data_IF_808081665282
#
_entry.id   IF_808081665282
#
_cell.length_a   1.000
_cell.length_b   1.000
_cell.length_c   1.000
_cell.angle_alpha   90.00
_cell.angle_beta   90.00
_cell.angle_gamma   90.00
#
_symmetry.space_group_name_H-M   'P 1'
#
loop_
_entity.id
_entity.type
_entity.pdbx_description
1 polymer ?
#
# COMPACT_ATOMS: atom_id res chain seq x y z
N UNK A 1 -10.25 -5.50 18.13
CA UNK A 1 -10.73 -6.29 17.45
C UNK A 1 -9.64 -6.93 16.54
N UNK A 2 -9.16 -8.43 15.88
CA UNK A 2 -8.63 -8.94 15.50
C UNK A 2 -8.01 -8.33 14.10
N UNK A 3 -7.53 -7.72 13.28
CA UNK A 3 -7.09 -7.48 12.46
C UNK A 3 -7.80 -8.54 11.01
N UNK A 4 -7.87 -9.20 11.13
CA UNK A 4 -8.34 -10.49 10.69
C UNK A 4 -9.89 -10.25 10.24
N UNK A 5 -10.92 -9.82 11.32
CA UNK A 5 -11.94 -9.31 11.28
C UNK A 5 -12.48 -8.68 10.30
N UNK A 6 -11.51 -7.48 9.98
CA UNK A 6 -12.05 -6.74 8.65
C UNK A 6 -11.49 -6.65 7.40
N UNK A 7 -10.95 -7.67 7.70
CA UNK A 7 -10.06 -8.09 5.80
C UNK A 7 -10.85 -8.51 5.24
N UNK A 8 -11.22 -8.34 4.48
CA UNK A 8 -11.95 -9.40 2.76
C UNK A 8 -11.01 -10.34 2.62
N UNK A 9 -9.80 -9.54 1.74
CA UNK A 9 -8.93 -10.29 1.18
C UNK A 9 -7.71 -9.95 1.67
N UNK A 10 -6.83 -10.75 1.29
CA UNK A 10 -5.21 -10.38 1.46
C UNK A 10 -3.96 -11.61 0.64
N UNK A 11 -2.76 -10.51 -0.03
CA UNK A 11 -2.35 -11.26 -0.91
C UNK A 11 -1.05 -10.41 -1.00
N UNK A 12 -0.31 -12.03 -0.95
CA UNK A 12 1.60 -10.96 -1.21
C UNK A 12 1.46 -10.51 -2.89
N UNK A 13 2.75 -9.52 -3.09
CA UNK A 13 2.89 -9.58 -4.41
C UNK A 13 3.63 -10.47 -4.81
N UNK A 14 3.93 -10.68 -6.20
CA UNK A 14 4.52 -11.61 -6.83
C UNK A 14 6.09 -10.95 -7.54
N UNK A 15 7.12 -11.38 -8.01
CA UNK A 15 7.63 -11.10 -8.95
C UNK A 15 7.37 -11.23 -9.94
N UNK A 16 7.81 -9.63 -10.79
CA UNK A 16 7.65 -9.22 -11.94
C UNK A 16 7.15 -10.27 -13.30
N UNK A 17 8.09 -11.00 -13.24
CA UNK A 17 8.27 -12.43 -13.91
C UNK A 17 7.48 -13.39 -14.02
N UNK A 18 6.47 -13.38 -12.68
CA UNK A 18 5.28 -14.30 -11.97
C UNK A 18 4.25 -14.01 -12.64
N UNK A 19 4.05 -12.34 -13.03
CA UNK A 19 2.92 -12.07 -13.61
C UNK A 19 2.78 -12.18 -14.98
N UNK A 20 3.74 -12.78 -15.79
CA UNK A 20 3.54 -12.97 -17.28
C UNK A 20 3.27 -14.42 -17.07
N UNK A 21 2.50 -14.77 -18.84
CA UNK A 21 2.37 -16.04 -19.41
C UNK A 21 2.68 -16.37 -20.38
N UNK A 22 2.42 -16.68 -21.08
CA UNK A 22 2.70 -17.10 -22.04
C UNK A 22 1.46 -17.19 -23.64
N UNK A 23 0.78 -15.95 -23.11
CA UNK A 23 -1.03 -16.27 -23.64
C UNK A 23 -0.83 -14.63 -23.88
N UNK A 24 -1.69 -15.05 -24.99
CA UNK A 24 -2.05 -13.50 -25.96
C UNK A 24 -3.06 -12.48 -25.43
N UNK A 25 -3.59 -12.91 -24.00
CA UNK A 25 -3.92 -11.82 -23.10
C UNK A 25 -2.92 -10.96 -21.85
N UNK A 26 -2.40 -10.70 -22.48
CA UNK A 26 -0.88 -9.81 -21.71
C UNK A 26 -1.67 -8.53 -22.22
N UNK A 27 -1.81 -7.35 -20.88
CA UNK A 27 -2.05 -5.88 -20.52
C UNK A 27 -1.10 -5.51 -20.13
N UNK A 28 -0.30 -4.40 -20.48
CA UNK A 28 0.38 -3.46 -19.75
C UNK A 28 -0.46 -2.69 -18.38
N UNK A 29 0.77 -2.91 -16.95
CA UNK A 29 0.21 -2.25 -15.87
C UNK A 29 1.41 -1.66 -15.60
N UNK A 30 1.31 -0.87 -14.38
CA UNK A 30 2.48 -0.23 -13.06
C UNK A 30 3.02 -1.33 -12.27
N UNK A 31 3.97 -1.68 -11.96
CA UNK A 31 5.12 -2.60 -11.04
C UNK A 31 5.10 -1.73 -9.67
N UNK A 32 4.50 -1.75 -8.58
CA UNK A 32 4.52 -1.08 -7.37
C UNK A 32 6.08 -1.76 -6.62
N UNK A 33 6.99 -1.29 -6.47
CA UNK A 33 7.78 -1.77 -5.55
C UNK A 33 7.87 -0.75 -3.96
N UNK A 34 8.58 -1.40 -3.33
CA UNK A 34 8.83 -0.28 -2.08
C UNK A 34 9.71 0.87 -2.18
N UNK A 35 10.34 1.03 -3.16
CA UNK A 35 11.45 1.95 -3.18
C UNK A 35 10.22 3.47 -4.11
N UNK A 36 9.41 2.66 -4.28
CA UNK A 36 8.42 3.93 -5.24
C UNK A 36 7.30 4.67 -3.72
N UNK A 37 7.27 4.00 -2.78
CA UNK A 37 6.85 4.29 -1.60
C UNK A 37 7.54 5.09 -1.07
N UNK A 38 6.76 6.49 -0.70
CA UNK A 38 7.67 7.91 0.25
C UNK A 38 6.53 8.52 0.65
N UNK A 39 6.69 8.47 2.20
CA UNK A 39 5.39 9.50 2.94
C UNK A 39 4.48 8.96 2.93
N UNK A 40 4.09 7.65 1.98
CA UNK A 40 2.79 7.21 2.48
C UNK A 40 1.54 7.52 1.13
N UNK A 41 3.35 7.70 0.04
CA UNK A 41 2.28 8.50 -1.63
C UNK A 41 3.06 7.46 -2.75
N UNK A 42 2.49 7.24 -3.19
CA UNK A 42 3.57 6.57 -4.69
C UNK A 42 3.89 7.20 -5.64
N UNK A 43 4.74 6.72 -6.06
CA UNK A 43 5.52 8.12 -7.30
C UNK A 43 4.39 7.79 -8.22
N UNK A 44 4.55 9.14 -9.09
CA UNK A 44 3.67 9.15 -10.24
C UNK A 44 4.34 8.10 -11.41
N UNK A 45 5.49 7.51 -11.47
CA UNK A 45 5.32 6.23 -12.33
C UNK A 45 6.36 5.63 -11.73
N UNK A 46 5.31 4.67 -11.65
CA UNK A 46 6.24 2.99 -11.55
C UNK A 46 6.60 2.50 -12.85
N UNK A 47 7.89 1.41 -12.95
CA UNK A 47 8.49 0.52 -14.02
C UNK A 47 7.18 0.12 -14.41
N UNK A 48 6.92 -0.12 -15.65
CA UNK A 48 5.73 -0.68 -16.68
C UNK A 48 6.08 -2.36 -16.79
N UNK A 49 5.47 -2.92 -16.83
CA UNK A 49 5.49 -4.86 -17.01
C UNK A 49 4.23 -5.20 -17.74
N UNK A 50 4.12 -6.17 -18.28
CA UNK A 50 3.33 -6.72 -18.53
C UNK A 50 2.87 -7.93 -17.89
N UNK A 51 1.19 -8.29 -17.73
CA UNK A 51 0.64 -9.12 -16.94
C UNK A 51 -0.43 -10.38 -17.50
N UNK A 52 -0.75 -11.47 -17.45
CA UNK A 52 -1.78 -11.78 -17.71
C UNK A 52 -2.76 -11.32 -17.34
N UNK A 53 -3.82 -10.45 -17.82
CA UNK A 53 -4.94 -9.79 -17.10
C UNK A 53 -5.90 -11.01 -16.89
N UNK A 54 -6.43 -12.35 -17.43
CA UNK A 54 -7.51 -13.55 -17.00
C UNK A 54 -6.98 -13.64 -15.50
N UNK A 55 -5.95 -14.07 -15.63
CA UNK A 55 -4.62 -14.86 -14.31
C UNK A 55 -4.39 -13.77 -13.31
N UNK A 56 -4.25 -12.97 -13.20
CA UNK A 56 -3.54 -11.88 -12.19
C UNK A 56 -4.67 -10.92 -11.89
N UNK A 57 -5.44 -10.50 -12.76
CA UNK A 57 -6.59 -9.14 -12.16
C UNK A 57 -6.64 -9.06 -11.14
N UNK A 58 -6.98 -10.28 -10.07
CA UNK A 58 -7.43 -10.36 -8.76
C UNK A 58 -6.33 -9.79 -7.54
N UNK A 59 -4.87 -9.89 -7.90
CA UNK A 59 -3.96 -9.07 -7.76
C UNK A 59 -3.64 -7.57 -7.58
N UNK A 60 -4.19 -7.34 -8.61
CA UNK A 60 -4.15 -5.59 -9.17
C UNK A 60 -5.19 -4.89 -7.70
N UNK A 61 -4.12 -3.83 -7.68
CA UNK A 61 -4.95 -3.10 -6.66
C UNK A 61 -5.96 -1.88 -6.61
N UNK A 62 -6.60 -2.46 -5.81
CA UNK A 62 -8.20 -1.35 -6.19
C UNK A 62 -8.41 -0.56 -4.88
N UNK A 63 -9.10 0.12 -5.17
CA UNK A 63 -9.46 1.36 -4.89
C UNK A 63 -9.75 1.34 -3.43
N UNK A 64 -9.38 2.25 -2.38
CA UNK A 64 -9.41 1.25 -0.91
C UNK A 64 -8.40 0.43 -0.17
N UNK A 65 -7.65 -0.14 -1.25
CA UNK A 65 -6.57 -1.23 -0.81
C UNK A 65 -5.70 -0.40 0.37
N UNK A 66 -5.54 -1.55 1.44
CA UNK A 66 -4.08 -0.89 2.33
C UNK A 66 -3.00 -1.71 1.78
N UNK A 67 -1.66 -1.02 1.39
CA UNK A 67 -0.45 -1.98 1.14
C UNK A 67 0.02 -1.29 2.36
N UNK A 68 1.47 -2.48 2.47
CA UNK A 68 1.51 -2.68 3.61
C UNK A 68 3.28 -3.41 3.59
N UNK A 69 4.59 -2.83 3.37
CA UNK A 69 5.82 -3.12 3.32
C UNK A 69 5.95 -4.15 4.61
N UNK A 70 6.34 -5.65 4.07
CA UNK A 70 7.09 -6.54 5.21
C UNK A 70 8.33 -6.41 5.73
N UNK A 71 9.40 -6.15 4.86
CA UNK A 71 10.38 -5.98 5.36
C UNK A 71 11.31 -5.12 5.67
N UNK A 72 10.31 -3.60 5.77
CA UNK A 72 11.01 -2.51 6.01
C UNK A 72 11.18 -2.20 7.54
N UNK A 73 11.65 -1.94 7.59
CA UNK A 73 12.01 -1.43 9.95
C UNK A 73 11.08 -0.54 10.05
N UNK A 74 10.52 0.52 9.04
CA UNK A 74 9.98 1.59 9.43
C UNK A 74 8.11 1.48 9.01
N UNK A 75 7.96 0.21 8.21
CA UNK A 75 7.14 0.01 7.57
C UNK A 75 6.25 0.96 6.41
N UNK A 76 6.16 0.75 5.45
CA UNK A 76 5.88 1.57 4.50
C UNK A 76 3.95 1.55 4.68
N UNK A 77 3.46 2.16 4.40
CA UNK A 77 1.79 1.95 4.28
C UNK A 77 1.10 2.89 3.11
N UNK A 78 0.25 2.44 2.57
CA UNK A 78 -0.77 3.35 1.66
C UNK A 78 -2.07 3.07 1.29
N UNK A 79 -2.61 3.89 1.45
CA UNK A 79 -4.17 3.79 1.13
C UNK A 79 -4.20 4.09 -0.45
N UNK A 80 -4.42 3.05 -1.30
CA UNK A 80 -4.58 3.08 -2.40
C UNK A 80 -6.42 3.97 -2.60
N UNK A 81 -6.36 4.92 -2.62
CA UNK A 81 -7.25 6.31 -3.07
C UNK A 81 -6.63 6.92 -3.85
N UNK A 82 -7.46 7.25 -4.45
CA UNK A 82 -7.67 8.58 -5.52
C UNK A 82 -5.84 7.97 -6.76
N UNK A 83 -6.21 7.09 -7.14
CA UNK A 83 -5.04 6.75 -8.55
C UNK A 83 -5.79 6.87 -9.38
N UNK A 84 -7.25 7.20 -9.93
CA UNK A 84 -7.79 7.59 -11.03
C UNK A 84 -7.11 5.86 -11.93
N UNK A 85 -7.21 6.16 -13.30
CA UNK A 85 -7.10 5.04 -13.89
C UNK A 85 -5.87 3.80 -13.74
N UNK A 86 -4.91 4.41 -13.20
CA UNK A 86 -3.62 3.62 -12.93
C UNK A 86 -4.22 2.33 -12.49
N UNK A 87 -3.26 1.04 -12.78
CA UNK A 87 -3.53 0.02 -12.44
C UNK A 87 -2.17 -0.48 -12.24
N UNK A 88 -1.90 -1.16 -11.26
CA UNK A 88 -0.49 -1.29 -9.98
C UNK A 88 -0.88 -2.92 -9.93
N UNK A 89 0.28 -3.31 -9.92
CA UNK A 89 0.03 -5.13 -9.35
C UNK A 89 1.79 -4.71 -8.10
N UNK A 90 1.59 -5.48 -7.63
CA UNK A 90 2.71 -5.33 -5.89
C UNK A 90 3.43 -6.17 -6.53
N UNK A 91 4.97 -5.63 -5.51
CA UNK A 91 6.37 -7.15 -5.64
C UNK A 91 5.93 -7.27 -4.24
N UNK A 92 6.51 -8.79 -4.33
CA UNK A 92 6.94 -9.39 -3.23
C UNK A 92 7.38 -8.94 -1.75
N UNK A 93 7.86 -8.10 -1.44
CA UNK A 93 8.23 -7.31 -0.92
C UNK A 93 6.49 -6.44 -0.04
N UNK A 94 5.66 -6.51 -0.44
CA UNK A 94 4.45 -5.73 -0.37
C UNK A 94 3.19 -6.65 -0.16
N UNK A 95 2.31 -6.32 1.07
CA UNK A 95 1.07 -7.22 0.73
C UNK A 95 0.46 -5.99 1.00
N UNK A 96 -0.91 -6.41 -0.19
CA UNK A 96 -2.37 -6.07 -0.44
C UNK A 96 -3.29 -6.42 0.52
N UNK A 97 -3.88 -5.28 0.85
CA UNK A 97 -5.14 -5.82 2.00
C UNK A 97 -6.39 -5.26 1.40
N UNK A 98 -7.38 -5.63 1.28
CA UNK A 98 -8.67 -5.51 0.42
C UNK A 98 -9.76 -5.67 2.28
N UNK A 99 -10.28 -4.25 2.75
CA UNK A 99 -10.98 -4.07 3.65
C UNK A 99 -12.21 -4.61 3.53
N UNK A 100 -12.60 -4.51 4.23
CA UNK A 100 -14.31 -4.83 4.81
C UNK A 100 -15.12 -3.31 5.12
N UNK A 101 -15.37 -2.59 4.04
CA UNK A 101 -15.95 -1.09 3.99
C UNK A 101 -17.00 -0.74 4.99
N UNK A 102 -17.40 -1.77 4.98
CA UNK A 102 -18.47 -1.55 5.85
C UNK A 102 -18.56 -1.37 7.84
N UNK A 103 -17.21 -2.22 7.99
CA UNK A 103 -16.48 -2.51 9.42
C UNK A 103 -15.30 -1.14 9.42
N UNK A 104 -14.23 -1.13 8.54
CA UNK A 104 -13.18 0.01 8.61
C UNK A 104 -13.32 1.13 7.19
N UNK A 105 -12.54 2.01 7.81
CA UNK A 105 -12.08 3.23 7.54
C UNK A 105 -10.64 2.83 6.09
N UNK A 106 -10.13 2.56 5.44
CA UNK A 106 -9.40 2.37 4.50
C UNK A 106 -8.18 3.13 5.29
N UNK A 107 -8.93 4.41 5.11
CA UNK A 107 -7.79 5.63 5.74
C UNK A 107 -7.25 5.83 6.62
N UNK A 108 -8.18 5.64 7.78
CA UNK A 108 -8.30 5.25 9.17
C UNK A 108 -7.46 4.25 9.49
N UNK A 109 -7.67 3.06 9.11
CA UNK A 109 -6.94 1.56 8.80
C UNK A 109 -5.16 1.92 8.82
N UNK A 110 -4.87 3.14 7.40
CA UNK A 110 -3.49 3.44 7.34
C UNK A 110 -2.70 4.46 7.77
N UNK A 111 -3.83 5.43 8.23
CA UNK A 111 -3.30 6.43 9.86
C UNK A 111 -2.93 5.42 10.58
N UNK A 112 -3.43 4.26 11.51
CA UNK A 112 -3.20 3.94 12.58
C UNK A 112 -2.26 3.06 11.89
N UNK A 113 -1.78 2.48 10.85
CA UNK A 113 -0.37 1.71 10.62
C UNK A 113 0.67 2.18 10.24
N UNK A 114 0.48 3.43 9.80
CA UNK A 114 1.65 4.26 9.71
C UNK A 114 2.03 5.10 11.58
N UNK A 115 1.11 4.97 12.50
CA UNK A 115 1.20 5.53 13.66
C UNK A 115 2.35 4.96 14.21
N UNK A 116 2.95 5.89 15.48
CA UNK A 116 3.81 4.71 16.10
C UNK A 116 3.38 3.60 16.98
N UNK A 117 2.27 3.81 17.27
CA UNK A 117 1.47 2.19 17.76
C UNK A 117 1.40 1.34 16.92
N UNK A 118 0.65 1.79 15.32
CA UNK A 118 0.75 0.60 14.75
C UNK A 118 2.15 0.15 13.94
N UNK A 119 2.80 0.97 14.11
CA UNK A 119 4.58 0.24 13.55
C UNK A 119 4.62 -0.51 15.03
N UNK A 120 4.69 -0.21 15.63
CA UNK A 120 5.10 -1.15 17.35
C UNK A 120 3.82 -2.10 17.05
N UNK A 121 2.99 -2.40 16.86
CA UNK A 121 2.50 -3.40 17.00
C UNK A 121 2.97 -4.33 15.61
N UNK A 122 2.78 -3.81 14.50
CA UNK A 122 3.04 -4.45 12.99
C UNK A 122 4.65 -5.25 13.60
N UNK A 123 5.49 -4.76 13.70
CA UNK A 123 7.05 -4.88 14.63
C UNK A 123 6.92 -6.22 15.42
N UNK A 124 5.38 -6.18 16.44
CA UNK A 124 5.70 -7.18 17.19
C UNK A 124 4.80 -8.50 16.83
N UNK A 125 4.49 -8.55 15.59
CA UNK A 125 3.85 -9.47 14.72
C UNK A 125 4.94 -9.96 13.57
N UNK A 126 5.88 -9.75 13.49
CA UNK A 126 6.99 -10.15 12.79
C UNK A 126 7.36 -11.40 13.45
N UNK A 127 7.76 -12.28 12.69
CA UNK A 127 8.35 -13.44 12.98
C UNK A 127 9.75 -13.96 12.04
N UNK A 128 11.15 -14.65 12.47
CA UNK A 128 11.99 -15.05 11.66
C UNK A 128 13.02 -14.79 12.82
N UNK A 129 14.14 -15.36 12.73
CA UNK A 129 15.58 -15.25 13.77
C UNK A 129 16.48 -14.64 12.91
N UNK A 130 16.66 -14.33 12.00
CA UNK A 130 17.94 -13.55 11.10
C UNK A 130 16.88 -12.55 10.46
N UNK A 131 15.88 -12.41 9.73
CA UNK A 131 15.28 -11.54 8.99
C UNK A 131 13.64 -11.80 9.50
N UNK A 132 13.36 -10.78 10.06
CA UNK A 132 12.15 -10.81 10.91
C UNK A 132 11.03 -9.83 9.86
N UNK A 133 9.98 -10.90 9.62
CA UNK A 133 9.16 -10.59 7.97
C UNK A 133 7.66 -10.45 8.59
N UNK A 134 7.02 -9.46 8.13
CA UNK A 134 5.51 -9.46 8.50
C UNK A 134 5.11 -10.71 7.56
N UNK A 135 4.08 -11.65 8.54
CA UNK A 135 3.95 -12.83 7.65
C UNK A 135 2.25 -12.41 7.80
N UNK A 136 1.01 -12.70 6.62
CA UNK A 136 -0.38 -12.68 6.59
C UNK A 136 -1.16 -13.09 8.17
N UNK A 137 -0.67 -14.33 8.76
CA UNK A 137 -1.26 -15.28 9.60
C UNK A 137 -0.61 -14.02 10.70
N UNK A 138 0.50 -13.82 11.15
CA UNK A 138 0.75 -12.75 12.60
C UNK A 138 0.02 -11.69 12.21
N UNK A 139 -0.26 -11.12 10.94
CA UNK A 139 -0.96 -9.75 10.84
C UNK A 139 -2.51 -9.69 11.09
N UNK A 140 -3.16 -11.20 10.78
CA UNK A 140 -4.69 -11.15 10.88
C UNK A 140 -4.93 -11.36 12.89
N UNK A 141 -4.03 -12.02 13.33
CA UNK A 141 -3.86 -12.53 14.99
C UNK A 141 -3.54 -10.88 15.53
N UNK A 142 -2.76 -9.85 14.84
CA UNK A 142 -2.95 -8.53 15.63
C UNK A 142 -4.58 -7.70 15.95
N UNK A 143 -4.02 -7.33 17.43
CA UNK A 143 -5.33 -6.83 17.78
C UNK A 143 -5.25 -5.31 17.18
N UNK A 144 -6.19 -4.27 16.86
CA UNK A 144 -6.08 -2.77 16.64
C UNK A 144 -7.36 -1.94 17.08
N UNK A 145 -6.97 -1.12 17.75
CA UNK A 145 -8.48 -0.70 17.66
C UNK A 145 -8.87 -0.12 16.83
N UNK A 146 -10.29 -0.31 16.91
CA UNK A 146 -11.60 -0.03 16.09
C UNK A 146 -12.58 1.15 16.82
N UNK A 147 -12.81 2.68 16.33
CA UNK A 147 -13.64 3.26 16.94
C UNK A 147 -14.74 3.22 16.00
N UNK A 148 -15.99 4.20 16.62
CA UNK A 148 -17.15 4.17 15.63
C UNK A 148 -16.53 4.58 14.03
N UNK A 149 -17.50 3.81 13.41
CA UNK A 149 -17.07 4.25 11.93
C UNK A 149 -17.73 6.44 11.59
N UNK A 150 -17.98 7.01 12.23
CA UNK A 150 -18.28 8.16 12.23
C UNK A 150 -16.62 8.87 12.96
N UNK A 151 -15.91 8.13 13.92
CA UNK A 151 -14.77 8.55 14.08
C UNK A 151 -13.89 8.19 13.56
N UNK A 152 -13.82 6.83 13.00
CA UNK A 152 -12.92 6.82 11.50
C UNK A 152 -12.82 7.02 10.31
N UNK A 153 -13.99 7.84 10.17
CA UNK A 153 -14.19 8.52 8.86
C UNK A 153 -13.46 10.02 8.61
N UNK A 154 -13.67 10.12 9.97
CA UNK A 154 -13.24 11.53 10.38
C UNK A 154 -11.56 11.48 10.95
N UNK A 155 -10.88 10.55 11.09
CA UNK A 155 -9.64 10.70 11.26
C UNK A 155 -9.09 10.27 9.95
N UNK A 156 -9.67 9.21 9.23
CA UNK A 156 -9.40 8.99 7.87
C UNK A 156 -9.11 10.27 6.88
N UNK A 157 -10.31 11.21 7.11
CA UNK A 157 -10.50 12.37 5.97
C UNK A 157 -9.19 13.10 6.33
N UNK A 158 -9.03 13.74 7.42
CA UNK A 158 -8.10 14.45 7.94
C UNK A 158 -6.63 14.04 7.21
N UNK A 159 -6.30 12.61 7.85
CA UNK A 159 -4.87 11.52 7.11
C UNK A 159 -5.62 11.49 5.63
N UNK A 160 -6.25 11.59 4.71
CA UNK A 160 -6.66 11.93 3.32
C UNK A 160 -5.91 13.24 3.19
N UNK A 161 -6.30 14.12 3.68
CA UNK A 161 -6.42 15.69 3.38
C UNK A 161 -4.59 15.73 3.69
N UNK A 162 -3.64 15.42 4.36
CA UNK A 162 -2.49 15.66 4.65
C UNK A 162 -1.75 14.82 3.69
N UNK A 163 -1.98 13.29 3.30
CA UNK A 163 -1.43 12.77 2.03
C UNK A 163 -1.09 13.91 0.94
N UNK A 164 -2.48 14.50 0.68
CA UNK A 164 -2.90 15.31 -0.44
C UNK A 164 -2.03 16.43 -0.34
N UNK A 165 -1.49 17.16 0.88
CA UNK A 165 -0.55 18.42 0.80
C UNK A 165 0.56 17.83 0.84
N UNK A 166 1.31 16.65 1.31
CA UNK A 166 2.56 15.82 1.26
C UNK A 166 2.45 15.69 -0.45
N UNK A 167 1.52 14.90 -1.26
CA UNK A 167 1.79 14.59 -2.54
C UNK A 167 2.30 16.28 -3.53
N UNK A 168 1.40 17.17 -2.64
CA UNK A 168 1.14 18.41 -3.93
C UNK A 168 2.96 19.32 -3.12
N UNK A 169 3.71 19.27 -2.03
CA UNK A 169 5.18 19.70 -1.82
C UNK A 169 6.13 18.90 -2.44
N UNK A 170 5.93 17.65 -2.79
CA UNK A 170 6.64 16.91 -3.07
C UNK A 170 6.78 17.04 -4.96
N UNK A 171 6.07 17.20 -5.45
CA UNK A 171 5.98 17.64 -7.00
C UNK A 171 6.29 18.75 -6.83
N UNK A 172 5.64 19.97 -5.95
CA UNK A 172 6.84 21.38 -6.09
C UNK A 172 8.20 21.89 -6.06
N UNK A 173 8.74 20.45 -4.57
CA UNK A 173 10.41 20.37 -4.73
C UNK A 173 10.60 19.47 -6.08
N UNK A 174 10.09 18.44 -6.39
CA UNK A 174 10.33 17.94 -7.55
C UNK A 174 10.61 18.96 -9.14
N UNK A 175 9.66 19.82 -9.27
CA UNK A 175 9.62 20.97 -10.06
C UNK A 175 10.93 21.82 -10.12
N UNK A 176 11.44 21.95 -8.54
CA UNK A 176 12.38 23.20 -8.18
C UNK A 176 13.86 22.47 -8.82
N UNK A 177 13.75 21.66 -8.34
CA UNK A 177 15.13 20.70 -9.36
C UNK A 177 15.37 20.85 -10.56
N UNK A 178 14.54 20.45 -11.12
CA UNK A 178 14.07 20.23 -12.64
C UNK A 178 14.80 21.41 -13.18
N UNK A 179 14.34 22.81 -12.53
CA UNK A 179 14.24 24.41 -12.91
C UNK A 179 16.13 24.24 -12.51
N UNK A 180 16.69 24.03 -11.52
CA UNK A 180 17.81 24.12 -11.40
C UNK A 180 18.65 23.45 -12.10
N UNK A 181 18.34 22.30 -12.94
CA UNK A 181 18.77 21.79 -13.78
C UNK A 181 19.04 22.16 -15.34
N UNK A 182 17.56 22.81 -15.48
CA UNK A 182 17.77 23.56 -17.08
C UNK A 182 17.98 24.95 -16.95
N UNK A 183 18.86 25.13 -15.71
CA UNK A 183 20.20 26.24 -15.31
C UNK A 183 21.31 26.07 -15.47
N UNK A 184 21.55 25.04 -16.15
CA UNK A 184 23.11 24.59 -16.09
C UNK A 184 23.43 24.33 -17.99
#
# INVERSE_FOLDING_TARGET
>A
VNFGDIIKEISHGLMAESYISDNEFTKPCEYLRLVDIDDGVIAENCIEIVYDSKRFEKYAIKDGDVILSTTDKNFKVICAGDMGDRKLLVSPTLIRIGLDKEKADPYYIAAYLSSAEGKAMLDGCRSGKVLRILHTKGLKECEIPLPTMEEQREIGEKYRHRLHEIRRLKADIEGLYEDIEMMR
#
